data_IF_908398711030
#
_entry.id   IF_908398711030
#
_cell.length_a   1.000
_cell.length_b   1.000
_cell.length_c   1.000
_cell.angle_alpha   90.00
_cell.angle_beta   90.00
_cell.angle_gamma   90.00
#
_symmetry.space_group_name_H-M   'P 1'
#
loop_
_entity.id
_entity.type
_entity.pdbx_description
1 polymer ?
#
# COMPACT_ATOMS: atom_id res chain seq x y z
N UNK A 1 -9.56 -18.74 -13.73
CA UNK A 1 -8.71 -17.52 -13.54
C UNK A 1 -9.88 -16.67 -14.24
N UNK A 2 -11.07 -16.17 -13.79
CA UNK A 2 -12.29 -15.43 -14.32
C UNK A 2 -11.76 -13.74 -14.32
N UNK A 3 -11.62 -13.61 -15.96
CA UNK A 3 -11.57 -11.97 -16.40
C UNK A 3 -12.81 -11.46 -15.86
N UNK A 4 -13.73 -10.64 -15.25
CA UNK A 4 -15.40 -10.26 -15.32
C UNK A 4 -14.58 -9.21 -15.57
N UNK A 5 -15.52 -7.99 -16.57
CA UNK A 5 -15.51 -6.62 -16.97
C UNK A 5 -15.67 -5.98 -15.21
N UNK A 6 -14.88 -4.84 -15.49
CA UNK A 6 -14.23 -4.03 -14.34
C UNK A 6 -15.73 -3.58 -12.94
N UNK A 7 -16.78 -2.94 -14.15
CA UNK A 7 -18.26 -3.13 -13.32
C UNK A 7 -18.89 -4.44 -12.80
N UNK A 8 -18.77 -5.44 -13.29
CA UNK A 8 -19.01 -6.62 -12.66
C UNK A 8 -18.28 -7.15 -11.19
N UNK A 9 -16.71 -6.96 -11.91
CA UNK A 9 -16.19 -7.30 -10.14
C UNK A 9 -16.53 -6.38 -8.97
N UNK A 10 -16.89 -5.05 -9.26
CA UNK A 10 -16.60 -3.93 -8.40
C UNK A 10 -18.11 -4.29 -7.87
N UNK A 11 -19.40 -4.41 -8.22
CA UNK A 11 -21.02 -5.22 -7.76
C UNK A 11 -20.05 -5.92 -7.06
N UNK A 12 -19.55 -6.53 -7.52
CA UNK A 12 -18.97 -8.33 -6.61
C UNK A 12 -18.84 -8.17 -4.98
N UNK A 13 -17.80 -7.04 -5.12
CA UNK A 13 -16.85 -6.50 -4.35
C UNK A 13 -18.22 -5.52 -3.14
N UNK A 14 -19.42 -5.06 -4.18
CA UNK A 14 -20.48 -4.27 -2.98
C UNK A 14 -20.98 -5.41 -2.25
N UNK A 15 -21.17 -4.98 -0.38
CA UNK A 15 -21.44 -5.55 0.46
C UNK A 15 -20.57 -6.50 1.02
N UNK A 16 -19.16 -6.30 0.21
CA UNK A 16 -18.37 -7.36 0.48
C UNK A 16 -17.31 -7.07 2.28
N UNK A 17 -17.32 -7.73 3.77
CA UNK A 17 -16.44 -6.91 4.83
C UNK A 17 -14.85 -6.97 4.20
N UNK A 18 -14.71 -5.27 3.93
CA UNK A 18 -13.08 -5.04 3.65
C UNK A 18 -12.36 -4.91 5.21
N UNK A 19 -11.47 -5.63 5.42
CA UNK A 19 -10.51 -5.34 6.34
C UNK A 19 -9.35 -4.16 5.51
N UNK A 20 -9.23 -3.23 5.69
CA UNK A 20 -8.09 -2.65 5.19
C UNK A 20 -7.06 -1.87 6.13
N UNK A 21 -5.81 -2.60 6.03
CA UNK A 21 -3.97 -2.33 6.31
C UNK A 21 -3.21 -1.60 5.89
N UNK A 22 -2.97 -0.32 6.43
CA UNK A 22 -2.26 0.78 5.54
C UNK A 22 -1.05 0.64 6.07
N UNK A 23 0.08 0.10 4.91
CA UNK A 23 1.87 0.21 5.76
C UNK A 23 2.02 1.55 5.37
N UNK A 24 2.39 1.78 6.78
CA UNK A 24 3.29 3.36 6.91
C UNK A 24 4.30 3.29 6.33
N UNK A 25 5.02 4.40 5.60
CA UNK A 25 6.53 4.48 5.14
C UNK A 25 7.41 3.78 6.14
N UNK A 26 8.25 3.04 5.78
CA UNK A 26 9.71 3.24 7.24
C UNK A 26 10.82 4.34 7.41
N UNK A 27 9.99 5.23 7.57
CA UNK A 27 11.02 6.93 7.50
C UNK A 27 10.03 7.60 7.80
N UNK A 28 10.36 8.81 8.02
CA UNK A 28 9.95 10.22 7.92
C UNK A 28 9.84 10.85 6.84
N UNK A 29 8.64 10.92 5.77
CA UNK A 29 8.04 11.46 4.92
C UNK A 29 7.39 12.87 5.06
N UNK A 30 8.25 13.91 3.83
CA UNK A 30 7.30 15.40 3.91
C UNK A 30 6.10 15.01 3.00
N UNK A 31 6.05 13.79 1.92
CA UNK A 31 4.67 13.54 1.38
C UNK A 31 4.59 12.15 0.95
N UNK A 32 3.54 11.76 0.87
CA UNK A 32 3.53 10.15 0.46
C UNK A 32 2.72 10.61 -1.22
N UNK A 33 2.56 9.87 -2.25
CA UNK A 33 1.88 9.66 -3.43
C UNK A 33 0.77 8.76 -3.09
N UNK A 34 -0.24 8.23 -4.12
CA UNK A 34 -1.30 7.51 -3.93
C UNK A 34 -1.59 6.21 -3.41
N UNK A 35 -2.52 5.83 -2.53
CA UNK A 35 -2.29 4.58 -1.83
C UNK A 35 -2.21 3.71 -3.70
N UNK A 36 -1.63 2.21 -3.08
CA UNK A 36 -1.74 1.03 -4.20
C UNK A 36 -2.04 -0.28 -3.16
N UNK A 37 -2.82 -1.04 -3.76
CA UNK A 37 -2.51 -2.32 -3.36
C UNK A 37 -1.20 -3.07 -3.23
N UNK A 38 -0.87 -3.55 -1.77
CA UNK A 38 0.14 -4.81 -2.25
C UNK A 38 -0.07 -6.44 -2.26
N UNK A 39 -1.30 -6.17 -1.67
CA UNK A 39 -1.68 -7.95 -1.33
C UNK A 39 -3.26 -7.83 -1.00
N UNK A 40 -3.66 -8.73 -1.74
CA UNK A 40 -5.71 -9.14 -1.34
C UNK A 40 -5.29 -10.56 -0.84
N UNK A 41 -5.83 -10.98 0.26
CA UNK A 41 -6.21 -12.04 0.56
C UNK A 41 -7.75 -12.07 1.50
N UNK A 42 -8.51 -13.44 1.03
CA UNK A 42 -9.91 -13.77 1.85
C UNK A 42 -9.53 -13.74 3.53
N UNK A 43 -10.62 -13.20 3.43
CA UNK A 43 -10.31 -13.28 5.31
C UNK A 43 -11.80 -13.61 6.01
N UNK A 44 -11.76 -14.71 6.32
CA UNK A 44 -13.32 -15.39 7.05
C UNK A 44 -14.32 -14.76 5.41
N UNK A 45 -15.35 -14.36 6.05
CA UNK A 45 -16.55 -13.65 5.11
C UNK A 45 -16.27 -12.69 4.38
N UNK A 46 -15.15 -12.16 4.17
CA UNK A 46 -14.20 -10.80 3.57
C UNK A 46 -13.41 -10.83 3.03
N UNK A 47 -12.66 -9.73 2.84
CA UNK A 47 -11.30 -9.17 2.08
C UNK A 47 -10.31 -8.58 3.24
N UNK A 48 -8.91 -9.19 3.35
CA UNK A 48 -7.87 -8.30 3.89
C UNK A 48 -6.89 -7.52 2.45
N UNK A 49 -6.84 -7.12 2.68
CA UNK A 49 -6.45 -5.51 1.91
C UNK A 49 -5.22 -4.78 2.28
N UNK A 50 -4.05 -5.10 1.96
CA UNK A 50 -2.81 -4.47 2.19
C UNK A 50 -2.83 -3.32 1.94
N UNK A 51 -2.30 -2.36 1.64
CA UNK A 51 -1.85 -1.28 0.67
C UNK A 51 -0.51 -0.58 1.28
N UNK A 52 0.15 -0.06 0.37
CA UNK A 52 1.04 0.97 0.75
C UNK A 52 1.14 2.06 -0.25
N UNK A 53 1.60 3.31 0.23
CA UNK A 53 1.74 4.54 -0.19
C UNK A 53 2.78 4.52 -1.54
N UNK A 54 2.38 4.87 -2.87
CA UNK A 54 4.23 5.23 -3.77
C UNK A 54 4.52 6.25 -3.19
N UNK A 55 5.85 6.43 -3.74
CA UNK A 55 6.34 7.47 -3.88
C UNK A 55 6.61 8.36 -2.93
N UNK A 56 7.02 7.68 -1.58
CA UNK A 56 7.50 8.52 -0.26
C UNK A 56 8.36 9.39 -0.72
N UNK A 57 8.57 10.98 -0.30
CA UNK A 57 9.45 11.74 0.05
C UNK A 57 10.01 11.59 0.89
N UNK A 58 11.52 11.02 1.25
CA UNK A 58 12.09 11.23 2.59
C UNK A 58 12.15 12.30 3.40
N UNK A 59 11.95 12.96 4.26
CA UNK A 59 12.44 13.93 5.13
C UNK A 59 13.80 14.02 5.32
N UNK A 60 14.51 13.29 5.52
CA UNK A 60 16.22 12.87 5.56
C UNK A 60 16.94 12.37 4.70
N UNK A 61 17.86 13.14 4.31
CA UNK A 61 18.75 12.23 3.29
C UNK A 61 19.24 11.13 4.05
N UNK A 62 20.14 9.79 3.60
CA UNK A 62 20.37 8.90 3.72
C UNK A 62 21.53 8.92 4.53
N UNK A 63 22.05 8.90 5.52
CA UNK A 63 23.13 9.41 6.61
C UNK A 63 24.27 8.36 5.92
N UNK A 64 24.84 8.18 4.68
CA UNK A 64 25.63 7.76 4.17
C UNK A 64 26.75 8.16 2.81
N UNK A 65 26.80 9.47 3.87
CA UNK A 65 28.02 10.11 3.67
C UNK A 65 28.74 11.31 4.60
N UNK A 66 29.90 10.60 5.28
CA UNK A 66 31.00 10.70 5.49
C UNK A 66 31.42 9.81 6.69
N UNK A 67 32.54 9.11 6.74
CA UNK A 67 33.62 8.59 7.30
C UNK A 67 34.66 8.23 6.42
N UNK A 68 34.94 9.40 5.99
CA UNK A 68 36.34 9.76 4.68
C UNK A 68 37.35 10.47 5.62
N UNK A 69 38.25 9.80 6.23
CA UNK A 69 39.46 11.26 6.79
C UNK A 69 39.45 11.21 8.08
N UNK A 70 40.48 10.05 8.70
CA UNK A 70 41.93 10.15 9.16
C UNK A 70 42.86 8.95 9.31
#
# INVERSE_FOLDING_TARGET
>A
MLLAPLAEALSSLEGVPIVLDVMSPPFLCAGCGPLKVVRVSPCGDGLAIVAAYRDYERLLPRADARVGGR
#
